data_IF_852251020506
#
_entry.id   IF_852251020506
#
_cell.length_a   1.000
_cell.length_b   1.000
_cell.length_c   1.000
_cell.angle_alpha   90.00
_cell.angle_beta   90.00
_cell.angle_gamma   90.00
#
_symmetry.space_group_name_H-M   'P 1'
#
loop_
_entity.id
_entity.type
_entity.pdbx_description
1 polymer ?
#
# COMPACT_ATOMS: atom_id res chain seq x y z
N UNK A 1 -2.27 9.17 -43.57
CA UNK A 1 -1.41 8.07 -43.16
C UNK A 1 -1.64 7.74 -41.55
N UNK A 2 -1.91 6.41 -41.25
CA UNK A 2 -2.19 6.40 -39.69
C UNK A 2 -0.83 6.10 -39.14
N UNK A 3 -0.70 7.28 -38.50
CA UNK A 3 0.33 7.54 -37.55
C UNK A 3 0.72 6.46 -36.40
N UNK A 4 1.34 4.96 -36.96
CA UNK A 4 1.32 3.86 -35.63
C UNK A 4 2.37 4.59 -35.03
N UNK A 5 1.38 5.73 -33.74
CA UNK A 5 2.27 6.10 -32.80
C UNK A 5 2.77 5.10 -31.55
N UNK A 6 4.10 4.60 -31.36
CA UNK A 6 4.73 3.75 -30.86
C UNK A 6 4.92 4.28 -29.40
N UNK A 7 4.00 4.18 -28.69
CA UNK A 7 3.87 4.84 -27.41
C UNK A 7 4.45 4.00 -25.98
N UNK A 8 5.61 4.29 -25.54
CA UNK A 8 5.78 3.37 -24.35
C UNK A 8 5.08 3.59 -23.29
N UNK A 9 4.23 2.55 -22.95
CA UNK A 9 2.97 2.76 -21.90
C UNK A 9 3.40 2.33 -20.14
N UNK A 10 3.68 3.10 -19.21
CA UNK A 10 3.75 2.29 -18.01
C UNK A 10 2.60 2.94 -16.89
N UNK A 11 2.26 1.58 -15.86
CA UNK A 11 1.09 1.60 -15.34
C UNK A 11 1.92 1.63 -14.00
N UNK A 12 0.86 2.36 -12.97
CA UNK A 12 0.85 2.34 -11.40
C UNK A 12 -0.18 1.80 -11.13
N UNK A 13 -0.76 1.36 -9.57
CA UNK A 13 -1.99 1.39 -9.10
C UNK A 13 -2.80 2.24 -9.11
N UNK A 14 -2.68 3.57 -9.77
CA UNK A 14 -3.51 4.84 -9.58
C UNK A 14 -3.84 5.16 -11.10
N UNK A 15 -2.65 5.18 -11.75
CA UNK A 15 -2.28 6.50 -13.43
C UNK A 15 -1.97 5.01 -14.63
N UNK A 16 -2.24 5.21 -15.62
CA UNK A 16 -1.46 4.66 -16.34
C UNK A 16 -1.22 5.74 -17.56
N UNK A 17 -0.01 6.03 -18.07
CA UNK A 17 0.86 6.61 -18.46
C UNK A 17 1.59 6.42 -19.66
N UNK A 18 1.35 7.18 -20.75
CA UNK A 18 2.14 6.81 -22.10
C UNK A 18 3.12 8.09 -22.38
N UNK A 19 4.07 7.42 -23.02
CA UNK A 19 5.19 8.39 -23.62
C UNK A 19 5.30 8.11 -25.22
N UNK A 20 4.83 9.14 -25.97
CA UNK A 20 4.82 9.70 -26.97
C UNK A 20 6.51 9.34 -27.92
N UNK A 21 6.41 9.44 -29.32
CA UNK A 21 7.99 9.86 -29.78
C UNK A 21 8.64 10.80 -30.06
N UNK A 22 7.66 12.12 -29.08
CA UNK A 22 8.30 13.18 -29.11
C UNK A 22 8.69 13.20 -27.59
N UNK A 23 8.65 12.42 -26.40
CA UNK A 23 9.03 12.66 -25.20
C UNK A 23 8.09 13.19 -23.96
N UNK A 24 6.84 13.28 -24.90
CA UNK A 24 5.77 13.93 -23.95
C UNK A 24 5.30 12.73 -23.31
N UNK A 25 4.75 13.36 -22.12
CA UNK A 25 4.22 12.46 -21.05
C UNK A 25 2.54 12.41 -20.96
N UNK A 26 1.44 11.54 -21.38
CA UNK A 26 0.32 11.98 -21.17
C UNK A 26 0.04 10.97 -20.26
N UNK A 27 -0.62 11.12 -18.85
CA UNK A 27 -0.88 10.24 -17.94
C UNK A 27 -2.38 10.53 -17.71
N UNK A 28 -3.45 9.38 -17.43
CA UNK A 28 -4.37 8.78 -17.23
C UNK A 28 -5.15 8.52 -15.82
N UNK A 29 -6.00 8.48 -14.69
CA UNK A 29 -6.40 8.07 -14.04
C UNK A 29 -6.88 6.86 -14.86
N UNK A 30 -6.58 5.81 -14.00
CA UNK A 30 -7.03 4.24 -14.81
C UNK A 30 -9.05 4.87 -14.14
N UNK A 31 -9.59 4.38 -15.49
CA UNK A 31 -10.93 4.90 -15.35
C UNK A 31 -11.86 3.93 -14.27
N UNK A 32 -12.55 4.84 -13.28
CA UNK A 32 -12.43 4.45 -11.46
C UNK A 32 -13.67 3.24 -11.72
N UNK A 33 -12.65 2.11 -11.18
CA UNK A 33 -13.60 1.56 -10.11
C UNK A 33 -15.27 0.81 -10.90
N UNK A 34 -15.62 0.98 -11.74
CA UNK A 34 -17.18 0.60 -12.12
C UNK A 34 -17.05 -0.61 -13.02
N UNK A 35 -15.94 -0.78 -14.27
CA UNK A 35 -15.69 -1.30 -15.45
C UNK A 35 -15.09 -2.04 -15.29
N UNK A 36 -13.78 -2.43 -13.69
CA UNK A 36 -12.67 -3.15 -13.59
C UNK A 36 -13.10 -4.49 -12.44
N UNK A 37 -12.50 -5.16 -12.94
CA UNK A 37 -12.94 -6.59 -12.38
C UNK A 37 -12.70 -6.29 -10.97
N UNK A 38 -13.56 -6.65 -9.66
CA UNK A 38 -13.73 -6.79 -8.41
C UNK A 38 -12.15 -6.88 -7.84
N UNK A 39 -11.31 -7.96 -8.72
CA UNK A 39 -10.41 -8.05 -8.13
C UNK A 39 -8.99 -6.83 -7.68
N UNK A 40 -9.19 -6.31 -8.57
CA UNK A 40 -8.22 -4.62 -8.56
C UNK A 40 -8.53 -3.90 -7.45
N UNK A 41 -9.76 -3.79 -7.13
CA UNK A 41 -10.65 -2.75 -5.93
C UNK A 41 -10.06 -3.56 -5.08
N UNK A 42 -10.47 -5.05 -4.42
CA UNK A 42 -9.90 -6.38 -3.42
C UNK A 42 -8.16 -5.54 -3.10
N UNK A 43 -7.42 -5.38 -4.30
CA UNK A 43 -6.17 -5.39 -4.04
C UNK A 43 -5.77 -3.69 -3.66
N UNK A 44 -7.03 -2.48 -4.02
CA UNK A 44 -6.60 -1.15 -3.71
C UNK A 44 -6.97 -1.22 -1.80
N UNK A 45 -7.85 -2.14 -1.56
CA UNK A 45 -8.57 -2.28 -0.07
C UNK A 45 -7.25 -3.01 0.90
N UNK A 46 -6.63 -3.74 0.04
CA UNK A 46 -5.79 -4.42 0.95
C UNK A 46 -4.52 -3.74 1.30
N UNK A 47 -4.14 -2.91 -0.04
CA UNK A 47 -2.54 -1.84 0.45
C UNK A 47 -3.23 -1.09 1.19
N UNK A 48 -4.45 -0.54 1.43
CA UNK A 48 -4.92 0.30 2.44
C UNK A 48 -5.04 -0.24 3.98
N UNK A 49 -5.34 -1.50 3.77
CA UNK A 49 -5.15 -2.26 5.07
C UNK A 49 -3.95 -2.21 5.92
N UNK A 50 -3.11 -3.08 4.79
CA UNK A 50 -1.61 -2.96 5.59
C UNK A 50 -1.17 -1.87 5.82
N UNK A 51 -1.23 -0.24 5.21
CA UNK A 51 -0.87 0.92 5.30
C UNK A 51 -1.38 1.34 7.01
N UNK A 52 -2.67 1.07 7.43
CA UNK A 52 -3.32 1.57 8.04
C UNK A 52 -2.67 0.69 9.83
N UNK A 53 -2.74 -0.72 9.43
CA UNK A 53 -2.00 -1.72 10.80
C UNK A 53 -0.33 -1.72 10.57
N UNK A 54 0.49 -1.27 9.69
CA UNK A 54 1.85 -0.95 9.70
C UNK A 54 1.40 0.60 10.78
N UNK A 55 0.89 1.55 10.40
CA UNK A 55 0.93 3.00 11.12
C UNK A 55 0.19 2.51 12.31
N UNK A 56 -0.74 2.01 12.68
CA UNK A 56 -1.06 1.45 14.16
C UNK A 56 -0.02 0.71 14.83
N UNK A 57 0.51 -0.19 14.08
CA UNK A 57 1.98 -1.13 14.85
C UNK A 57 2.57 -0.55 15.15
N UNK A 58 3.22 0.48 14.54
CA UNK A 58 4.82 1.97 14.80
C UNK A 58 4.07 2.73 15.97
N UNK A 59 2.70 3.15 15.89
CA UNK A 59 1.85 3.65 17.16
C UNK A 59 2.50 2.99 18.42
N UNK A 60 1.94 1.97 18.80
CA UNK A 60 1.61 0.62 19.63
C UNK A 60 3.16 0.36 20.54
N UNK A 61 4.20 0.16 18.91
CA UNK A 61 5.34 -0.19 19.27
C UNK A 61 6.39 0.89 20.00
N UNK A 62 6.15 2.29 19.29
CA UNK A 62 6.54 3.32 20.02
C UNK A 62 6.16 3.80 21.56
N UNK A 63 4.91 2.88 22.05
CA UNK A 63 4.29 2.86 23.33
C UNK A 63 4.31 2.13 23.97
N UNK A 64 5.13 0.97 23.61
CA UNK A 64 5.94 -0.53 23.90
C UNK A 64 7.15 -0.04 24.55
N UNK A 65 7.62 1.20 24.50
CA UNK A 65 9.31 1.17 24.46
C UNK A 65 9.23 1.43 26.03
N UNK A 66 10.50 0.87 26.40
CA UNK A 66 10.32 1.39 27.79
C UNK A 66 10.66 2.74 28.30
N UNK A 67 11.53 3.77 27.48
CA UNK A 67 11.45 5.11 27.35
C UNK A 67 10.67 5.65 27.02
N UNK A 68 9.26 5.45 26.76
CA UNK A 68 8.06 5.79 26.39
C UNK A 68 7.50 5.95 27.49
N UNK A 69 7.06 7.02 28.01
CA UNK A 69 6.16 6.97 29.23
C UNK A 69 4.52 7.61 29.39
N UNK A 70 3.80 6.34 28.82
CA UNK A 70 2.31 6.78 28.83
C UNK A 70 1.80 6.46 29.69
N UNK A 71 1.24 6.94 30.93
CA UNK A 71 0.47 6.89 31.83
C UNK A 71 0.65 5.55 33.07
N UNK A 72 2.18 6.22 33.28
CA UNK A 72 2.41 5.20 33.96
C UNK A 72 2.26 3.55 34.17
N UNK A 73 2.01 3.23 32.78
CA UNK A 73 2.15 2.33 32.00
C UNK A 73 3.41 0.66 33.00
N UNK A 74 2.53 -0.21 33.33
CA UNK A 74 3.66 -1.39 33.74
C UNK A 74 4.09 -1.90 32.60
N UNK A 75 5.97 -2.40 33.04
CA UNK A 75 6.20 -3.47 32.22
C UNK A 75 5.55 -4.47 31.55
N UNK A 76 4.92 -5.18 32.02
CA UNK A 76 3.86 -6.35 31.58
C UNK A 76 3.33 -5.69 30.48
N UNK A 77 2.77 -4.11 30.53
CA UNK A 77 1.74 -4.50 29.48
C UNK A 77 2.30 -3.27 28.44
N UNK A 78 3.60 -2.91 28.71
CA UNK A 78 4.60 -2.69 27.84
C UNK A 78 4.65 -3.56 26.26
N UNK A 79 5.63 -4.72 27.19
CA UNK A 79 5.73 -5.91 26.33
C UNK A 79 4.98 -6.42 25.62
N UNK A 80 3.44 -6.46 26.12
CA UNK A 80 2.14 -6.97 25.16
C UNK A 80 2.06 -5.70 24.27
N UNK A 81 2.33 -4.49 24.51
CA UNK A 81 1.87 -3.48 23.38
C UNK A 81 3.02 -3.62 22.04
N UNK A 82 4.31 -4.28 22.34
CA UNK A 82 5.68 -4.34 21.33
C UNK A 82 5.05 -5.70 20.92
N UNK A 83 5.11 -6.69 21.74
CA UNK A 83 4.27 -8.02 21.03
C UNK A 83 3.10 -7.77 19.91
N UNK A 84 2.34 -6.70 20.41
CA UNK A 84 1.12 -6.26 19.31
C UNK A 84 1.57 -5.82 18.26
N UNK A 85 2.20 -5.12 17.99
CA UNK A 85 3.30 -3.92 17.34
C UNK A 85 3.75 -5.02 16.12
N UNK A 86 4.63 -5.72 16.96
CA UNK A 86 5.42 -7.01 15.77
C UNK A 86 3.58 -7.74 15.18
N UNK A 87 3.14 -8.14 15.58
CA UNK A 87 2.27 -9.06 15.10
C UNK A 87 0.97 -8.11 13.97
N UNK A 88 1.42 -7.11 13.96
CA UNK A 88 0.21 -6.04 13.14
C UNK A 88 1.30 -5.80 11.74
N UNK A 89 2.18 -5.71 12.15
CA UNK A 89 3.39 -5.45 11.58
C UNK A 89 3.72 -6.76 10.60
N UNK A 90 3.74 -7.76 11.14
CA UNK A 90 3.80 -9.12 9.94
C UNK A 90 2.53 -9.14 9.67
N UNK A 91 1.40 -9.18 10.28
CA UNK A 91 0.13 -9.00 9.16
C UNK A 91 0.08 -7.91 7.79
N UNK A 92 0.67 -7.06 8.26
CA UNK A 92 0.55 -5.88 7.23
C UNK A 92 1.61 -6.13 5.75
N UNK A 93 2.74 -6.46 6.62
CA UNK A 93 3.59 -7.33 5.54
C UNK A 93 3.36 -8.35 4.98
N UNK A 94 2.38 -9.60 4.89
CA UNK A 94 1.77 -10.13 4.83
C UNK A 94 0.97 -9.79 3.96
N UNK A 95 0.04 -8.95 3.63
CA UNK A 95 -1.23 -8.63 2.91
C UNK A 95 -0.59 -7.53 2.05
N UNK A 96 1.10 -6.79 2.12
CA UNK A 96 1.19 -5.82 0.81
C UNK A 96 2.14 -7.12 0.04
N UNK A 97 2.66 -8.29 0.69
CA UNK A 97 3.34 -9.27 -0.14
C UNK A 97 2.42 -10.02 -0.98
N UNK A 98 0.81 -10.09 -0.85
CA UNK A 98 0.27 -10.46 -1.57
C UNK A 98 -0.88 -9.43 -2.93
N UNK A 99 0.10 -8.35 -2.84
CA UNK A 99 0.04 -7.32 -4.36
C UNK A 99 0.54 -7.85 -5.24
N UNK A 100 1.74 -8.60 -5.66
CA UNK A 100 2.43 -8.79 -6.91
C UNK A 100 1.27 -9.92 -7.54
N UNK A 101 0.21 -10.52 -7.30
CA UNK A 101 -0.68 -11.17 -7.68
C UNK A 101 -1.77 -10.36 -8.34
N UNK A 102 -1.82 -8.24 -8.13
CA UNK A 102 -2.62 -7.67 -8.39
C UNK A 102 -2.25 -7.04 -9.67
N UNK A 103 -0.75 -7.06 -9.97
CA UNK A 103 -0.23 -6.30 -11.35
C UNK A 103 -1.01 -7.08 -12.26
N UNK A 104 -1.78 -5.90 -12.66
CA UNK A 104 -2.11 -6.27 -14.04
C UNK A 104 -1.25 -6.72 -15.36
N UNK A 105 -0.47 -7.95 -15.74
CA UNK A 105 -0.15 -8.00 -17.06
C UNK A 105 -0.35 -7.23 -18.21
#
# INVERSE_FOLDING_TARGET
GNVITTNTIFENLWFSCATDSLGVYNCWEFPSMLALSGYIQACRALMITAILLGFLGLLLGIAGLRCTNIGGLELSRKAKLAATAGALHILADLLAASQPSCSVS
#
